data_IF_825484741222
#
_entry.id   IF_825484741222
#
_cell.length_a   1.000
_cell.length_b   1.000
_cell.length_c   1.000
_cell.angle_alpha   90.00
_cell.angle_beta   90.00
_cell.angle_gamma   90.00
#
_symmetry.space_group_name_H-M   'P 1'
#
loop_
_entity.id
_entity.type
_entity.pdbx_description
1 polymer ?
#
# COMPACT_ATOMS: atom_id res chain seq x y z
N UNK A 1 -9.40 10.46 34.03
CA UNK A 1 -10.35 10.36 33.13
C UNK A 1 -9.88 9.66 31.95
N UNK A 2 -9.60 10.33 31.11
CA UNK A 2 -9.19 10.18 29.19
C UNK A 2 -8.04 8.79 29.31
N UNK A 3 -6.85 8.76 30.60
CA UNK A 3 -6.18 7.51 29.78
C UNK A 3 -6.92 6.22 30.86
N UNK A 4 -7.69 6.54 31.71
CA UNK A 4 -8.50 4.83 32.15
C UNK A 4 -9.26 4.55 30.65
N UNK A 5 -10.29 5.22 30.25
CA UNK A 5 -11.03 4.98 29.03
C UNK A 5 -10.06 4.71 27.83
N UNK A 6 -8.97 4.86 27.64
CA UNK A 6 -8.25 4.50 26.66
C UNK A 6 -7.07 3.02 26.72
N UNK A 7 -7.19 2.63 27.83
CA UNK A 7 -6.63 1.37 28.67
C UNK A 7 -7.58 0.39 28.31
N UNK A 8 -8.50 1.06 29.21
CA UNK A 8 -9.88 -0.10 29.02
C UNK A 8 -10.44 -0.33 27.60
N UNK A 9 -10.47 0.28 26.40
CA UNK A 9 -10.90 0.25 24.92
C UNK A 9 -9.62 -0.89 24.47
N UNK A 10 -8.20 -0.43 24.91
CA UNK A 10 -7.39 -1.40 24.29
C UNK A 10 -7.24 -2.72 24.63
N UNK A 11 -7.61 -2.98 25.89
CA UNK A 11 -8.11 -3.85 26.58
C UNK A 11 -9.57 -4.73 25.77
N UNK A 12 -10.22 -3.87 25.48
CA UNK A 12 -11.31 -4.85 24.84
C UNK A 12 -11.08 -4.91 23.51
N UNK A 13 -9.97 -4.32 22.81
CA UNK A 13 -10.01 -4.54 21.38
C UNK A 13 -9.34 -6.34 21.76
N UNK A 14 -8.14 -6.07 22.61
CA UNK A 14 -7.22 -7.60 22.73
C UNK A 14 -8.03 -8.40 23.25
N UNK A 15 -8.40 -8.24 24.03
CA UNK A 15 -9.96 -9.54 24.34
C UNK A 15 -10.92 -9.74 22.73
N UNK A 16 -11.33 -8.60 22.57
CA UNK A 16 -12.19 -9.00 21.07
C UNK A 16 -11.39 -10.02 20.08
N UNK A 17 -10.39 -9.46 19.95
CA UNK A 17 -9.44 -10.22 18.83
C UNK A 17 -9.01 -11.81 19.17
N UNK A 18 -8.28 -11.84 20.33
CA UNK A 18 -8.13 -13.09 20.91
C UNK A 18 -9.52 -13.93 21.44
N UNK A 19 -10.83 -13.35 21.27
CA UNK A 19 -12.34 -13.90 21.50
C UNK A 19 -11.96 -14.88 20.21
N UNK A 20 -12.23 -14.05 18.91
CA UNK A 20 -12.55 -14.12 17.73
C UNK A 20 -11.30 -15.10 17.01
N UNK A 21 -10.11 -15.24 17.61
CA UNK A 21 -8.89 -16.27 17.35
C UNK A 21 -9.23 -17.84 18.04
N UNK A 22 -10.04 -17.69 19.08
CA UNK A 22 -10.32 -18.85 20.24
C UNK A 22 -11.31 -19.25 19.69
N UNK A 23 -12.23 -18.60 18.71
CA UNK A 23 -13.87 -18.76 18.56
C UNK A 23 -12.70 -20.11 17.17
N UNK A 24 -12.03 -19.48 16.24
CA UNK A 24 -11.70 -20.03 14.90
C UNK A 24 -11.09 -21.33 15.56
N UNK A 25 -10.18 -21.44 16.12
CA UNK A 25 -9.29 -22.07 16.72
C UNK A 25 -10.22 -23.18 16.93
N UNK A 26 -11.39 -22.89 18.13
CA UNK A 26 -11.93 -24.28 18.70
C UNK A 26 -12.83 -24.72 17.23
N UNK A 27 -13.55 -24.02 16.39
CA UNK A 27 -14.08 -24.07 15.01
C UNK A 27 -13.18 -25.58 14.31
N UNK A 28 -12.27 -25.12 14.55
CA UNK A 28 -11.36 -26.57 13.86
C UNK A 28 -11.18 -27.61 14.13
N UNK A 29 -11.03 -27.49 15.69
CA UNK A 29 -10.61 -28.41 16.39
C UNK A 29 -11.95 -29.35 16.37
N UNK A 30 -13.18 -28.88 16.49
CA UNK A 30 -14.73 -29.42 16.25
C UNK A 30 -14.72 -29.76 14.82
N UNK A 31 -14.53 -29.90 14.14
CA UNK A 31 -13.89 -29.79 12.71
C UNK A 31 -15.39 -29.09 12.32
N UNK A 32 -16.14 -28.05 12.58
CA UNK A 32 -16.67 -27.99 11.43
C UNK A 32 -16.67 -27.30 10.30
N UNK A 33 -15.71 -26.65 10.14
CA UNK A 33 -15.65 -26.90 9.03
C UNK A 33 -14.30 -27.73 7.75
N UNK A 34 -14.02 -28.27 7.22
CA UNK A 34 -13.15 -28.37 6.88
C UNK A 34 -11.70 -28.28 6.53
N UNK A 35 -10.76 -28.18 6.46
CA UNK A 35 -9.00 -27.95 6.90
C UNK A 35 -9.08 -27.10 5.34
N UNK A 36 -9.71 -27.52 3.97
CA UNK A 36 -9.53 -26.87 2.87
C UNK A 36 -10.03 -25.57 3.09
N UNK A 37 -11.15 -25.39 3.66
CA UNK A 37 -11.56 -24.00 3.71
C UNK A 37 -11.23 -23.31 4.59
N UNK A 38 -10.86 -23.67 6.02
CA UNK A 38 -10.21 -22.76 7.32
C UNK A 38 -8.96 -23.85 7.84
N UNK A 39 -8.15 -23.73 7.51
CA UNK A 39 -7.48 -24.06 8.83
C UNK A 39 -6.90 -23.56 10.02
N UNK A 40 -6.68 -24.15 10.73
CA UNK A 40 -7.06 -23.21 12.37
C UNK A 40 -5.43 -22.68 12.26
N UNK A 41 -5.20 -21.60 13.11
CA UNK A 41 -4.67 -20.67 13.70
C UNK A 41 -3.67 -21.56 13.85
N UNK A 42 -3.46 -22.46 14.67
CA UNK A 42 -2.24 -23.18 14.74
C UNK A 42 -1.48 -23.70 13.46
N UNK A 43 -2.14 -24.38 13.32
CA UNK A 43 -1.96 -24.85 11.67
C UNK A 43 -0.91 -24.12 10.63
N UNK A 44 -1.62 -22.66 10.65
CA UNK A 44 -1.02 -21.59 9.88
C UNK A 44 0.40 -21.80 11.16
N UNK A 45 0.51 -21.20 12.35
CA UNK A 45 1.80 -21.34 12.41
C UNK A 45 2.79 -22.37 12.42
N UNK A 46 2.43 -23.34 12.61
CA UNK A 46 3.06 -24.55 12.22
C UNK A 46 3.57 -24.37 10.85
N UNK A 47 3.13 -23.70 9.70
CA UNK A 47 3.04 -23.87 8.28
C UNK A 47 4.15 -22.98 8.35
N UNK A 48 3.85 -21.42 9.39
CA UNK A 48 5.81 -20.68 9.11
C UNK A 48 7.07 -21.47 9.39
N UNK A 49 6.82 -22.28 10.34
CA UNK A 49 8.16 -22.74 11.08
C UNK A 49 8.44 -24.01 10.14
N UNK A 50 7.54 -24.85 9.53
CA UNK A 50 7.83 -25.50 8.66
C UNK A 50 8.28 -24.52 6.85
N UNK A 51 7.55 -23.77 6.50
CA UNK A 51 7.97 -23.82 5.34
C UNK A 51 8.82 -22.10 4.95
N UNK A 52 9.30 -22.28 6.55
CA UNK A 52 10.28 -20.48 6.78
C UNK A 52 11.33 -20.13 5.63
N UNK A 53 12.37 -20.72 5.14
CA UNK A 53 13.10 -21.01 4.08
C UNK A 53 12.56 -20.55 2.99
N UNK A 54 11.21 -21.35 2.24
CA UNK A 54 10.79 -20.86 0.87
C UNK A 54 9.64 -19.29 1.17
N UNK A 55 9.29 -19.13 2.56
CA UNK A 55 8.49 -17.96 3.12
C UNK A 55 9.46 -16.59 2.76
N UNK A 56 10.78 -17.01 3.04
CA UNK A 56 12.22 -15.94 3.63
C UNK A 56 12.16 -15.84 1.54
N UNK A 57 12.67 -16.61 1.50
CA UNK A 57 13.29 -16.44 -0.23
C UNK A 57 12.00 -15.85 -1.30
N UNK A 58 10.87 -16.27 -1.08
CA UNK A 58 9.41 -16.13 -1.71
C UNK A 58 9.44 -14.09 -1.20
N UNK A 59 9.47 -14.09 0.00
CA UNK A 59 9.24 -12.05 0.66
C UNK A 59 10.09 -11.69 0.03
N UNK A 60 11.59 -11.70 0.01
CA UNK A 60 12.05 -11.19 -0.31
C UNK A 60 12.32 -10.84 -2.10
N UNK A 61 11.93 -11.61 -2.98
CA UNK A 61 11.51 -11.37 -4.18
C UNK A 61 10.60 -10.67 -4.35
N UNK A 62 9.32 -10.53 -3.72
CA UNK A 62 8.38 -10.04 -3.39
C UNK A 62 8.75 -8.19 -3.14
N UNK A 63 9.14 -8.17 -1.95
CA UNK A 63 9.76 -6.93 -1.27
C UNK A 63 10.49 -6.18 -2.54
N UNK A 64 11.49 -6.80 -3.20
CA UNK A 64 12.07 -6.22 -4.31
C UNK A 64 11.47 -5.30 -5.42
N UNK A 65 10.23 -6.09 -5.83
CA UNK A 65 9.54 -5.94 -6.73
C UNK A 65 8.71 -4.57 -5.94
N UNK A 66 7.97 -4.81 -5.00
CA UNK A 66 6.87 -4.13 -4.01
C UNK A 66 7.77 -2.44 -4.29
N UNK A 67 8.84 -2.57 -3.59
CA UNK A 67 9.72 -1.20 -3.48
C UNK A 67 9.74 -0.29 -4.49
N UNK A 68 10.39 -1.47 -5.73
CA UNK A 68 10.42 -0.71 -7.03
C UNK A 68 9.70 -0.06 -7.56
N UNK A 69 8.89 -0.69 -7.79
CA UNK A 69 7.63 -0.18 -7.97
C UNK A 69 6.57 1.17 -7.44
N UNK A 70 6.73 0.74 -5.99
CA UNK A 70 6.48 2.06 -4.82
C UNK A 70 7.59 2.91 -5.48
N UNK A 71 8.72 2.95 -5.12
CA UNK A 71 9.91 4.07 -5.39
C UNK A 71 9.33 4.55 -6.73
N UNK A 72 9.35 4.02 -7.83
CA UNK A 72 9.22 4.60 -9.12
C UNK A 72 7.81 5.33 -9.00
N UNK A 73 6.83 5.04 -8.80
CA UNK A 73 5.39 5.72 -8.58
C UNK A 73 5.21 6.64 -7.48
N UNK A 74 5.82 6.27 -6.78
CA UNK A 74 6.00 7.23 -5.53
C UNK A 74 6.72 8.95 -6.76
N UNK A 75 8.02 8.78 -7.51
CA UNK A 75 8.71 9.84 -8.04
C UNK A 75 8.18 10.58 -9.11
N UNK A 76 7.28 9.43 -9.97
CA UNK A 76 6.27 9.76 -10.70
C UNK A 76 5.19 10.62 -10.36
N UNK A 77 4.82 10.37 -9.44
CA UNK A 77 3.63 10.79 -8.53
C UNK A 77 3.63 12.30 -8.35
N UNK A 78 4.69 12.87 -7.50
CA UNK A 78 5.89 14.01 -7.15
C UNK A 78 5.26 15.08 -8.33
N UNK A 79 6.19 14.47 -9.47
CA UNK A 79 6.26 15.24 -10.50
C UNK A 79 5.20 15.55 -11.46
N UNK A 80 4.20 14.26 -11.31
CA UNK A 80 3.15 14.83 -12.15
C UNK A 80 1.99 15.50 -11.21
N UNK A 81 1.91 15.47 -10.10
CA UNK A 81 1.17 16.56 -9.10
C UNK A 81 1.99 18.20 -9.42
N UNK A 82 2.82 18.25 -9.42
CA UNK A 82 3.91 19.01 -9.62
C UNK A 82 3.57 19.73 -11.08
N UNK A 83 3.78 18.99 -12.01
CA UNK A 83 3.66 19.08 -13.14
C UNK A 83 1.81 20.35 -12.96
N UNK A 84 1.29 19.14 -12.92
CA UNK A 84 -0.24 18.79 -13.12
C UNK A 84 -0.87 20.52 -12.00
N UNK A 85 -0.44 20.49 -10.74
CA UNK A 85 -0.22 21.92 -10.59
C UNK A 85 0.33 23.43 -11.11
N UNK A 86 0.76 23.16 -11.97
CA UNK A 86 1.24 24.58 -12.79
C UNK A 86 1.14 24.42 -13.73
N UNK A 87 0.09 23.59 -14.56
CA UNK A 87 -0.39 23.53 -15.84
C UNK A 87 -1.66 23.14 -15.66
N UNK A 88 -2.70 24.09 -16.29
CA UNK A 88 -3.70 23.63 -15.61
C UNK A 88 -4.72 22.77 -17.04
N UNK A 89 -4.23 22.79 -17.68
CA UNK A 89 -4.45 22.17 -18.98
C UNK A 89 -4.15 20.60 -19.07
N UNK A 90 -3.16 20.75 -18.28
CA UNK A 90 -2.18 19.25 -17.70
C UNK A 90 -3.69 18.22 -17.02
N UNK A 91 -3.56 19.33 -15.63
CA UNK A 91 -4.57 18.40 -15.06
C UNK A 91 -6.03 18.17 -15.31
N UNK A 92 -6.45 19.28 -15.98
CA UNK A 92 -8.30 18.85 -17.12
C UNK A 92 -7.69 17.70 -17.56
N UNK A 93 -6.71 17.69 -18.13
CA UNK A 93 -6.33 16.38 -19.28
C UNK A 93 -6.01 15.13 -18.35
N UNK A 94 -5.58 15.34 -17.55
CA UNK A 94 -5.05 13.67 -16.91
C UNK A 94 -5.83 13.13 -15.98
N UNK A 95 -6.41 14.18 -14.76
CA UNK A 95 -7.08 13.95 -13.79
C UNK A 95 -8.33 12.64 -14.36
N UNK A 96 -8.97 13.07 -14.92
CA UNK A 96 -10.60 12.51 -15.87
C UNK A 96 -9.49 11.02 -16.27
N UNK A 97 -8.47 11.00 -17.04
CA UNK A 97 -8.16 9.43 -17.45
C UNK A 97 -7.38 8.87 -16.33
N UNK A 98 -6.78 9.58 -15.21
CA UNK A 98 -6.36 8.97 -14.02
C UNK A 98 -7.57 8.32 -13.51
N UNK A 99 -8.62 8.43 -12.88
CA UNK A 99 -9.87 8.43 -12.63
C UNK A 99 -10.36 7.13 -13.39
N UNK A 100 -10.52 7.20 -14.30
CA UNK A 100 -11.08 6.29 -15.63
C UNK A 100 -9.96 5.06 -15.62
N UNK A 101 -8.83 4.78 -14.89
CA UNK A 101 -7.85 3.78 -15.13
C UNK A 101 -8.25 3.31 -13.88
N UNK A 102 -8.42 4.16 -12.76
CA UNK A 102 -8.68 3.36 -11.40
C UNK A 102 -10.02 2.85 -10.77
N UNK A 103 -11.11 3.03 -12.11
CA UNK A 103 -12.46 1.87 -12.05
C UNK A 103 -11.94 0.72 -12.77
N UNK A 104 -11.02 0.10 -13.30
CA UNK A 104 -10.14 -0.96 -13.98
C UNK A 104 -9.63 -1.53 -13.06
N UNK A 105 -10.12 -2.82 -12.36
CA UNK A 105 -10.07 -4.08 -11.72
C UNK A 105 -8.69 -3.95 -11.82
N UNK A 106 -7.36 -4.02 -11.27
CA UNK A 106 -6.11 -4.78 -11.40
C UNK A 106 -5.97 -5.79 -12.27
N UNK A 107 -6.58 -6.80 -11.46
CA UNK A 107 -5.96 -8.22 -11.78
C UNK A 107 -6.63 -8.35 -13.64
N UNK A 108 -7.29 -7.45 -14.16
CA UNK A 108 -7.96 -7.52 -15.60
C UNK A 108 -6.89 -6.98 -16.27
N UNK A 109 -6.21 -5.82 -15.56
CA UNK A 109 -5.02 -5.28 -16.66
C UNK A 109 -3.89 -6.15 -16.67
N UNK A 110 -3.54 -6.82 -16.02
CA UNK A 110 -2.30 -7.59 -15.41
C UNK A 110 -1.80 -8.63 -16.51
N UNK A 111 -2.75 -9.44 -16.98
CA UNK A 111 -2.65 -9.77 -17.89
C UNK A 111 -2.26 -9.11 -19.55
N UNK A 112 -3.01 -8.05 -19.66
CA UNK A 112 -2.73 -7.37 -20.80
C UNK A 112 -1.32 -6.70 -20.52
N UNK A 113 -0.98 -6.28 -19.85
CA UNK A 113 0.69 -5.76 -19.62
C UNK A 113 1.36 -6.83 -19.65
N UNK A 114 1.06 -8.37 -19.93
CA UNK A 114 2.22 -9.20 -19.46
C UNK A 114 2.26 -9.74 -21.06
N UNK A 115 0.67 -9.72 -21.73
CA UNK A 115 0.84 -9.50 -22.99
C UNK A 115 1.77 -8.82 -24.29
N UNK A 116 1.85 -7.60 -23.58
CA UNK A 116 2.50 -6.22 -24.27
C UNK A 116 3.87 -5.98 -23.75
N UNK A 117 4.25 -6.40 -22.44
CA UNK A 117 5.62 -6.31 -21.94
C UNK A 117 6.57 -7.61 -22.35
N UNK A 118 6.05 -9.12 -22.46
CA UNK A 118 6.10 -9.62 -22.08
C UNK A 118 6.39 -10.49 -20.54
N UNK A 119 6.76 -11.58 -19.91
CA UNK A 119 6.91 -12.21 -18.64
C UNK A 119 8.05 -11.52 -17.92
N UNK A 120 8.30 -11.09 -16.87
CA UNK A 120 9.41 -10.68 -16.26
C UNK A 120 9.35 -9.47 -14.73
N UNK A 121 9.88 -9.03 -14.89
CA UNK A 121 9.71 -7.74 -13.80
C UNK A 121 9.00 -6.49 -13.96
N UNK A 122 8.88 -6.54 -15.59
CA UNK A 122 8.95 -5.10 -16.28
C UNK A 122 7.00 -5.09 -15.85
N UNK A 123 6.17 -5.98 -16.28
CA UNK A 123 4.59 -5.65 -15.90
C UNK A 123 4.55 -5.48 -14.40
N UNK A 124 4.88 -6.10 -14.07
CA UNK A 124 4.90 -5.68 -12.23
C UNK A 124 5.26 -4.39 -11.60
N UNK A 125 5.97 -3.83 -12.19
CA UNK A 125 6.68 -2.73 -11.98
C UNK A 125 5.64 -1.82 -12.68
N UNK A 126 4.97 -1.66 -13.74
CA UNK A 126 4.32 -0.98 -14.33
C UNK A 126 2.76 -1.06 -13.55
N UNK A 127 2.10 -1.91 -13.09
CA UNK A 127 0.79 -2.49 -12.68
C UNK A 127 1.14 -1.37 -11.23
N UNK A 128 2.49 -1.72 -10.21
CA UNK A 128 2.39 -1.17 -9.17
C UNK A 128 2.39 0.38 -9.37
N UNK A 129 3.07 0.59 -10.31
CA UNK A 129 3.05 2.16 -10.79
C UNK A 129 1.74 2.78 -10.93
N UNK A 130 0.66 2.12 -11.63
CA UNK A 130 -0.34 2.32 -12.18
C UNK A 130 -1.43 2.33 -10.92
N UNK A 131 -1.15 2.00 -9.79
CA UNK A 131 -2.17 1.60 -8.84
C UNK A 131 -2.11 2.69 -7.64
N UNK A 132 -0.41 2.62 -7.43
CA UNK A 132 -0.27 3.57 -6.65
C UNK A 132 0.57 5.22 -6.65
N UNK A 133 0.71 5.54 -7.80
CA UNK A 133 0.87 6.62 -8.17
C UNK A 133 -0.57 7.95 -8.14
N UNK A 134 -1.70 7.45 -8.54
CA UNK A 134 -2.84 8.22 -8.60
C UNK A 134 -3.15 8.61 -7.15
N UNK A 135 -3.46 7.96 -5.88
CA UNK A 135 -3.41 8.25 -4.47
C UNK A 135 -2.50 9.48 -3.97
N UNK A 136 -1.53 9.12 -4.59
CA UNK A 136 -0.42 10.44 -3.63
C UNK A 136 -0.66 11.43 -4.78
N UNK A 137 -0.84 11.07 -6.13
CA UNK A 137 -1.62 12.57 -6.83
C UNK A 137 -2.69 13.39 -6.10
N UNK A 138 -3.33 12.52 -5.82
CA UNK A 138 -4.35 13.07 -5.53
C UNK A 138 -4.37 14.24 -4.44
N UNK A 139 -3.43 13.08 -3.56
CA UNK A 139 -3.68 13.72 -1.87
C UNK A 139 -2.26 14.59 -2.14
N UNK A 140 -1.51 15.07 -3.26
CA UNK A 140 -0.61 16.17 -3.32
C UNK A 140 -1.33 17.41 -3.72
N UNK A 141 -2.43 17.27 -4.57
CA UNK A 141 -3.14 18.25 -5.27
C UNK A 141 -4.14 19.25 -4.56
N UNK A 142 -4.80 17.90 -3.56
CA UNK A 142 -5.68 18.55 -2.08
C UNK A 142 -5.06 19.05 -1.03
N UNK A 143 -3.55 18.90 -1.18
CA UNK A 143 -2.44 19.85 -0.50
C UNK A 143 -2.34 20.84 -0.76
N UNK A 144 -2.12 20.91 -2.00
CA UNK A 144 -1.80 22.46 -3.10
C UNK A 144 -3.02 23.36 -2.74
N UNK A 145 -4.51 22.72 -2.80
CA UNK A 145 -5.46 23.21 -2.97
C UNK A 145 -6.19 23.81 -1.76
N UNK A 146 -5.19 23.28 -0.53
CA UNK A 146 -5.46 23.65 1.15
C UNK A 146 -4.41 24.74 1.70
N UNK A 147 -3.98 25.19 0.41
CA UNK A 147 -3.27 25.88 1.04
C UNK A 147 -4.16 27.32 1.20
N UNK A 148 -3.86 28.25 2.30
CA UNK A 148 -4.41 29.65 2.73
C UNK A 148 -3.95 30.54 1.25
N UNK A 149 -4.58 30.98 1.12
CA UNK A 149 -4.97 32.38 0.07
C UNK A 149 -4.49 32.96 0.31
N UNK A 150 -5.00 33.49 1.53
CA UNK A 150 -4.26 35.04 1.95
C UNK A 150 -2.43 35.25 2.52
N UNK A 151 -2.12 34.05 2.85
CA UNK A 151 -0.65 34.02 2.40
C UNK A 151 -0.30 33.35 0.78
N UNK A 152 -1.00 32.95 -0.23
CA UNK A 152 -0.86 33.20 -1.08
C UNK A 152 -0.85 34.30 -1.88
N UNK A 153 -1.68 35.57 -1.55
CA UNK A 153 -1.49 36.92 -2.02
C UNK A 153 -0.44 37.26 -1.47
N UNK A 154 -0.50 37.71 -0.08
CA UNK A 154 1.17 37.72 0.53
C UNK A 154 2.06 37.79 -0.23
N UNK A 155 2.58 36.65 -0.76
CA UNK A 155 3.79 36.13 -1.67
C UNK A 155 3.41 36.69 -3.16
N UNK A 156 2.32 37.17 -3.52
CA UNK A 156 2.01 37.39 -5.12
C UNK A 156 2.83 38.94 -4.35
N UNK A 157 2.43 39.60 -3.47
CA UNK A 157 2.21 40.77 -3.30
C UNK A 157 4.16 41.26 -2.81
N UNK A 158 4.40 40.55 -2.38
CA UNK A 158 5.88 40.09 -2.47
C UNK A 158 6.51 39.92 -3.53
N UNK A 159 6.26 39.54 -4.94
CA UNK A 159 6.86 39.55 -6.01
C UNK A 159 7.76 38.34 -5.83
N UNK A 160 7.24 37.10 -5.25
CA UNK A 160 7.85 35.92 -5.18
C UNK A 160 6.96 35.11 -6.58
N UNK A 161 8.43 34.57 -6.83
CA UNK A 161 8.31 33.52 -7.98
C UNK A 161 7.53 32.40 -7.92
N UNK A 162 6.53 31.86 -8.97
CA UNK A 162 6.34 30.57 -8.68
C UNK A 162 6.85 29.30 -8.18
N UNK A 163 7.87 29.18 -8.44
CA UNK A 163 9.10 28.02 -7.84
C UNK A 163 9.35 28.28 -6.44
N UNK A 164 8.96 29.61 -5.59
CA UNK A 164 9.57 29.88 -4.49
C UNK A 164 8.57 29.52 -3.44
N UNK A 165 7.24 29.89 -4.14
CA UNK A 165 6.17 29.62 -3.32
C UNK A 165 5.42 28.24 -3.62
N UNK A 166 5.96 27.13 -4.53
CA UNK A 166 6.03 25.81 -4.76
C UNK A 166 7.15 25.17 -3.42
N UNK A 167 8.57 25.45 -3.19
CA UNK A 167 9.00 25.27 -2.32
C UNK A 167 8.92 25.63 -1.00
N UNK A 168 8.46 26.81 -0.90
CA UNK A 168 8.49 27.05 0.78
C UNK A 168 7.41 27.69 1.17
N UNK A 169 6.16 27.56 0.25
CA UNK A 169 4.89 27.19 1.10
C UNK A 169 3.81 25.86 0.68
N UNK A 170 3.95 25.86 -1.11
CA UNK A 170 2.65 24.52 -1.14
C UNK A 170 3.55 23.08 -0.53
N UNK A 171 4.81 22.89 -0.89
CA UNK A 171 5.30 21.60 -0.70
C UNK A 171 5.70 21.56 0.78
N UNK A 172 5.80 22.29 1.57
CA UNK A 172 5.63 21.98 3.18
C UNK A 172 4.19 22.02 3.85
N UNK A 173 2.97 22.57 3.43
CA UNK A 173 1.85 22.17 3.64
C UNK A 173 0.87 21.24 2.91
N UNK A 174 1.42 20.79 1.71
CA UNK A 174 1.04 19.32 0.95
C UNK A 174 1.85 18.09 1.91
N UNK A 175 2.82 18.23 2.69
CA UNK A 175 3.76 17.24 3.20
C UNK A 175 2.31 16.08 3.86
N UNK A 176 2.06 16.60 4.63
CA UNK A 176 0.88 15.71 5.79
C UNK A 176 -0.11 15.28 4.79
N UNK A 177 -0.37 15.84 3.75
CA UNK A 177 -1.18 14.75 2.55
C UNK A 177 -0.68 14.21 1.60
N UNK A 178 0.40 14.21 1.03
CA UNK A 178 1.43 12.98 0.71
C UNK A 178 1.50 12.25 1.61
N UNK A 179 2.06 11.70 2.78
CA UNK A 179 2.05 11.08 3.51
C UNK A 179 0.38 9.83 3.99
N UNK A 180 -0.35 10.52 3.91
CA UNK A 180 -1.54 10.26 3.38
C UNK A 180 -1.53 9.36 2.38
N UNK A 181 -1.53 9.73 0.90
CA UNK A 181 -1.30 9.13 0.14
C UNK A 181 -0.43 8.09 0.00
N UNK A 182 0.62 7.98 0.24
CA UNK A 182 1.56 7.00 0.25
C UNK A 182 1.46 5.83 1.50
N UNK A 183 0.80 6.32 2.17
CA UNK A 183 -0.16 4.84 3.36
C UNK A 183 -0.56 4.31 2.64
N UNK A 184 -1.50 4.97 1.60
CA UNK A 184 -2.39 4.08 1.02
C UNK A 184 -2.40 3.14 -0.18
N UNK A 185 -1.06 3.62 -0.78
CA UNK A 185 -0.06 3.39 -1.55
C UNK A 185 0.76 2.38 -1.58
N UNK A 186 1.31 2.62 -0.22
CA UNK A 186 2.09 1.17 0.32
C UNK A 186 1.14 -0.27 0.20
N UNK A 187 0.49 -0.10 0.84
CA UNK A 187 -0.81 -1.56 0.85
C UNK A 187 -1.23 -1.72 -0.61
N UNK A 188 -1.52 -0.69 -1.31
CA UNK A 188 -1.91 -0.64 -3.06
C UNK A 188 -0.14 -2.12 -3.72
N UNK A 189 0.89 -1.06 -3.17
CA UNK A 189 2.01 -2.13 -3.56
C UNK A 189 2.34 -3.16 -3.30
N UNK A 190 1.95 -3.73 -2.02
CA UNK A 190 1.77 -4.90 -1.64
C UNK A 190 1.00 -6.09 -2.33
N UNK A 191 -0.55 -5.34 -2.83
CA UNK A 191 -1.57 -6.11 -2.90
C UNK A 191 -1.25 -6.73 -4.22
N UNK A 192 -1.08 -5.31 -5.06
CA UNK A 192 -0.76 -5.14 -6.84
C UNK A 192 0.47 -6.15 -7.11
N UNK A 193 1.46 -6.46 -6.44
CA UNK A 193 2.78 -7.36 -6.31
C UNK A 193 1.81 -8.23 -6.35
N UNK A 194 1.60 -8.74 -5.29
CA UNK A 194 0.65 -10.49 -5.38
C UNK A 194 0.22 -10.66 -6.19
N UNK A 195 -0.87 -9.57 -6.73
CA UNK A 195 -1.57 -10.10 -7.74
C UNK A 195 -0.79 -10.12 -8.87
N UNK A 196 0.21 -9.69 -9.52
CA UNK A 196 0.86 -9.44 -10.75
C UNK A 196 1.95 -10.80 -10.76
N UNK A 197 2.33 -11.20 -9.31
CA UNK A 197 2.64 -12.67 -9.10
C UNK A 197 1.87 -14.10 -9.79
N UNK A 198 0.52 -13.88 -9.62
CA UNK A 198 -0.01 -14.95 -9.79
C UNK A 198 -0.03 -14.85 -11.78
N UNK A 199 0.17 -14.25 -12.03
CA UNK A 199 0.13 -13.93 -13.60
C UNK A 199 1.44 -14.71 -14.61
N UNK A 200 2.22 -14.12 -14.07
CA UNK A 200 3.70 -14.20 -14.34
C UNK A 200 5.22 -14.10 -14.21
N UNK A 201 4.54 -14.74 -12.66
CA UNK A 201 6.29 -14.87 -11.93
C UNK A 201 6.65 -15.70 -11.95
N UNK A 202 7.73 -16.11 -11.60
CA UNK A 202 8.92 -17.26 -11.16
C UNK A 202 8.58 -17.33 -9.57
N UNK A 203 8.74 -16.57 -9.28
CA UNK A 203 9.24 -16.25 -7.39
C UNK A 203 8.34 -15.23 -6.95
N UNK A 204 8.29 -14.84 -5.59
CA UNK A 204 7.44 -13.82 -4.91
C UNK A 204 6.18 -14.79 -3.98
N UNK A 205 5.82 -14.22 -3.33
CA UNK A 205 4.69 -14.94 -2.32
C UNK A 205 3.48 -15.51 -3.42
N UNK A 206 2.96 -14.44 -3.88
CA UNK A 206 2.04 -14.92 -4.77
C UNK A 206 2.02 -15.80 -5.96
N UNK A 207 3.14 -16.30 -6.35
CA UNK A 207 3.42 -17.57 -6.93
C UNK A 207 3.20 -18.66 -5.86
N UNK A 208 3.94 -18.66 -4.34
CA UNK A 208 4.18 -19.71 -3.75
C UNK A 208 2.87 -19.84 -3.16
N UNK A 209 2.18 -18.79 -3.10
CA UNK A 209 0.41 -19.31 -2.74
C UNK A 209 -0.13 -19.79 -3.85
N UNK A 210 -0.04 -19.78 -5.05
CA UNK A 210 -0.78 -20.71 -6.47
C UNK A 210 -0.58 -22.19 -6.02
N UNK A 211 1.29 -22.08 -5.48
CA UNK A 211 2.14 -23.76 -5.90
C UNK A 211 1.42 -24.08 -4.75
N UNK A 212 0.87 -23.69 -3.63
CA UNK A 212 0.43 -23.95 -2.18
C UNK A 212 -1.04 -24.49 -2.58
N UNK A 213 -1.46 -23.67 -3.01
CA UNK A 213 -3.34 -24.12 -3.11
C UNK A 213 -3.35 -25.79 -4.17
N UNK A 214 -2.45 -25.55 -5.18
CA UNK A 214 -2.27 -26.68 -6.09
C UNK A 214 -1.47 -27.76 -5.87
N UNK A 215 -1.05 -27.94 -4.49
CA UNK A 215 -0.79 -28.69 -3.80
C UNK A 215 -1.69 -29.03 -2.27
N UNK A 216 -2.52 -28.22 -2.71
CA UNK A 216 -3.80 -28.31 -1.27
C UNK A 216 -3.10 -28.39 0.06
N UNK A 217 -2.03 -27.25 0.21
CA UNK A 217 -0.68 -26.63 1.42
C UNK A 217 -2.11 -25.71 1.97
N UNK A 218 -3.38 -25.83 1.89
CA UNK A 218 -3.92 -24.64 2.54
C UNK A 218 -3.43 -23.62 3.57
N UNK A 219 -2.78 -24.34 4.98
CA UNK A 219 -1.87 -23.91 5.92
C UNK A 219 -0.95 -22.65 6.03
N UNK A 220 -0.61 -23.17 4.38
CA UNK A 220 0.75 -22.53 3.83
C UNK A 220 0.19 -21.53 3.11
N UNK A 221 -0.97 -21.01 2.44
CA UNK A 221 -1.73 -20.32 1.50
C UNK A 221 -1.75 -19.32 2.32
N UNK A 222 -2.84 -20.04 3.40
CA UNK A 222 -2.92 -18.79 4.49
C UNK A 222 -1.73 -17.93 5.35
N UNK A 223 -0.86 -18.42 5.72
CA UNK A 223 0.27 -18.18 6.16
C UNK A 223 1.33 -17.00 5.65
N UNK A 224 0.46 -17.21 3.64
CA UNK A 224 1.11 -16.39 3.50
C UNK A 224 0.32 -15.10 3.09
N UNK A 225 -0.70 -15.15 3.03
CA UNK A 225 -1.59 -13.99 3.33
C UNK A 225 -1.32 -13.39 4.33
N UNK A 226 -1.35 -13.91 5.61
CA UNK A 226 -1.02 -13.21 6.73
C UNK A 226 0.55 -12.91 6.72
N UNK A 227 1.06 -13.11 6.14
CA UNK A 227 2.60 -12.66 6.39
C UNK A 227 3.17 -11.54 5.03
N UNK A 228 2.06 -11.61 4.15
CA UNK A 228 1.80 -10.49 3.40
C UNK A 228 0.95 -8.95 3.92
N UNK A 229 0.01 -9.46 5.01
CA UNK A 229 -0.73 -8.63 5.49
C UNK A 229 0.23 -7.89 6.62
N UNK A 230 1.23 -8.42 7.29
CA UNK A 230 2.12 -8.28 8.01
C UNK A 230 3.13 -7.42 7.44
N UNK A 231 3.72 -7.34 5.93
CA UNK A 231 4.73 -7.06 5.72
C UNK A 231 3.96 -5.49 5.18
N UNK A 232 2.91 -5.65 4.72
CA UNK A 232 2.23 -4.32 4.26
C UNK A 232 2.13 -3.75 5.29
N UNK A 233 1.42 -3.68 6.53
CA UNK A 233 1.11 -3.30 7.95
C UNK A 233 2.36 -2.55 8.66
N UNK A 234 3.58 -3.27 8.61
CA UNK A 234 5.02 -3.01 8.63
C UNK A 234 5.49 -1.84 7.84
N UNK A 235 5.30 -1.66 6.45
CA UNK A 235 5.42 -0.62 5.75
C UNK A 235 5.26 0.52 6.07
N UNK A 236 3.34 0.09 6.22
CA UNK A 236 2.87 1.79 6.52
C UNK A 236 3.39 2.36 8.17
N UNK A 237 3.57 1.16 8.97
CA UNK A 237 4.23 2.01 10.13
C UNK A 237 5.54 2.62 9.59
N UNK A 238 6.36 2.34 8.68
CA UNK A 238 7.32 2.90 8.59
C UNK A 238 6.93 4.24 8.09
N UNK A 239 6.11 4.06 6.77
CA UNK A 239 5.84 5.69 6.80
C UNK A 239 5.05 6.43 7.80
N UNK A 240 4.26 6.29 8.58
CA UNK A 240 4.12 6.87 9.98
C UNK A 240 5.53 7.31 10.79
N UNK A 241 6.74 6.33 11.22
CA UNK A 241 7.08 6.94 11.69
C UNK A 241 8.53 7.90 10.86
N UNK A 242 8.40 7.73 9.41
CA UNK A 242 9.07 8.58 8.77
C UNK A 242 8.52 9.94 8.69
N UNK A 243 6.93 10.30 8.79
CA UNK A 243 6.36 11.49 8.84
C UNK A 243 6.68 12.23 9.82
N UNK A 244 6.57 11.16 11.25
CA UNK A 244 6.85 12.02 12.35
C UNK A 244 8.26 12.49 12.26
N UNK A 245 9.36 12.21 12.05
CA UNK A 245 10.55 12.93 11.73
C UNK A 245 10.56 13.30 10.52
N UNK A 246 10.13 14.12 9.69
CA UNK A 246 9.98 15.06 8.82
C UNK A 246 8.93 16.49 9.05
N UNK A 247 7.71 15.84 9.41
CA UNK A 247 6.70 16.73 10.30
C UNK A 247 6.80 17.30 11.52
N UNK A 248 7.65 18.25 11.95
CA UNK A 248 7.92 18.27 13.08
C UNK A 248 7.75 19.19 13.63
N UNK A 249 6.51 19.96 12.72
CA UNK A 249 6.03 21.22 13.04
C UNK A 249 4.35 21.22 13.31
N UNK A 250 4.08 19.91 13.14
CA UNK A 250 2.68 19.94 13.69
C UNK A 250 2.88 19.22 15.13
N UNK A 251 3.69 19.32 15.57
CA UNK A 251 3.66 19.02 17.14
C UNK A 251 2.98 19.89 17.94
N UNK A 252 1.86 19.23 18.45
CA UNK A 252 0.99 20.18 19.47
C UNK A 252 2.00 20.54 20.47
#
# INVERSE_FOLDING_TARGET
MRNLKSILRRHISLFGFLGVLSIWQLAGIFKLLPKFILPTPFEILQAFVRDREFLWHHSWATLRVALLGLVLGVLIACLMAVLMDSLAWLNDLIYPMMVVVQTIPTIAIAPILVLWLGYGILPKIVLIILTTTFPIIVSILDGFRHCDKDMLTLFSLMRAKPWQILWHFKIPVSLPYFYAGLRVSVSYAFITTVVSEWLGGFEGLGVYMIQSKKLFQYDTMFAIIILVSIISLLGMKLVDISEKYVIKWKRP
#
